data_IF_402471419760
#
_entry.id   IF_402471419760
#
_cell.length_a   1.000
_cell.length_b   1.000
_cell.length_c   1.000
_cell.angle_alpha   90.00
_cell.angle_beta   90.00
_cell.angle_gamma   90.00
#
_symmetry.space_group_name_H-M   'P 1'
#
loop_
_entity.id
_entity.type
_entity.pdbx_description
1 polymer ?
#
# COMPACT_ATOMS: atom_id res chain seq x y z
N UNK A 1 -16.27 -15.46 -1.57
CA UNK A 1 -15.44 -15.23 -2.53
C UNK A 1 -15.32 -16.57 -2.98
N UNK A 2 -14.04 -17.74 -2.25
CA UNK A 2 -13.86 -18.91 -2.86
C UNK A 2 -14.22 -19.48 -3.89
N UNK A 3 -15.73 -19.74 -3.72
CA UNK A 3 -16.72 -20.45 -4.54
C UNK A 3 -16.81 -19.52 -5.62
N UNK A 4 -16.91 -18.35 -5.73
CA UNK A 4 -17.25 -17.74 -7.04
C UNK A 4 -15.94 -17.66 -8.17
N UNK A 5 -14.93 -17.41 -7.15
CA UNK A 5 -13.46 -17.42 -8.08
C UNK A 5 -13.09 -18.68 -8.39
N UNK A 6 -13.50 -20.08 -7.83
CA UNK A 6 -13.47 -21.37 -8.42
C UNK A 6 -14.41 -20.99 -9.86
N UNK A 7 -15.32 -21.02 -9.76
CA UNK A 7 -16.37 -20.73 -10.82
C UNK A 7 -15.99 -20.11 -11.52
N UNK A 8 -15.19 -19.11 -12.00
CA UNK A 8 -14.61 -18.13 -12.99
C UNK A 8 -13.26 -18.87 -13.32
N UNK A 9 -12.77 -19.46 -12.37
CA UNK A 9 -11.23 -20.60 -12.90
C UNK A 9 -12.35 -21.55 -13.64
N UNK A 10 -12.93 -22.11 -13.36
CA UNK A 10 -13.58 -23.90 -13.86
C UNK A 10 -13.92 -23.08 -15.08
N UNK A 11 -14.87 -22.02 -15.43
CA UNK A 11 -15.68 -21.64 -16.75
C UNK A 11 -14.14 -20.83 -17.93
N UNK A 12 -12.82 -20.24 -17.18
CA UNK A 12 -12.10 -20.16 -18.04
C UNK A 12 -10.95 -20.95 -18.24
N UNK A 13 -10.95 -22.12 -17.81
CA UNK A 13 -9.89 -23.32 -18.14
C UNK A 13 -10.85 -24.17 -19.19
N UNK A 14 -12.03 -24.42 -19.08
CA UNK A 14 -13.34 -24.82 -20.23
C UNK A 14 -13.72 -24.13 -21.48
N UNK A 15 -13.11 -23.18 -21.05
CA UNK A 15 -13.28 -22.11 -22.60
C UNK A 15 -11.94 -21.88 -23.08
N UNK A 16 -10.83 -22.65 -22.63
CA UNK A 16 -9.16 -22.67 -22.93
C UNK A 16 -8.69 -21.17 -23.18
N UNK A 17 -9.19 -20.47 -22.04
CA UNK A 17 -9.00 -19.11 -21.79
C UNK A 17 -7.56 -19.12 -20.79
N UNK A 18 -7.31 -19.86 -20.17
CA UNK A 18 -6.11 -19.71 -19.15
C UNK A 18 -5.76 -21.74 -19.57
N UNK A 19 -4.40 -21.75 -18.98
CA UNK A 19 -4.23 -23.41 -19.03
C UNK A 19 -4.31 -23.65 -18.01
N UNK A 20 -3.76 -24.95 -17.26
CA UNK A 20 -4.02 -25.71 -15.83
C UNK A 20 -2.98 -25.83 -14.98
N UNK A 21 -2.14 -25.36 -15.60
CA UNK A 21 -0.36 -24.84 -14.82
C UNK A 21 -0.89 -23.16 -14.16
N UNK A 22 -1.54 -22.31 -14.99
CA UNK A 22 -2.30 -21.18 -14.31
C UNK A 22 -3.19 -21.31 -13.42
N UNK A 23 -3.64 -21.85 -13.18
CA UNK A 23 -5.32 -21.70 -12.21
C UNK A 23 -4.45 -21.39 -10.94
N UNK A 24 -3.51 -21.85 -10.13
CA UNK A 24 -2.95 -20.98 -8.55
C UNK A 24 -2.93 -19.62 -9.06
N UNK A 25 -1.97 -19.00 -10.09
CA UNK A 25 -1.45 -17.94 -10.20
C UNK A 25 -2.96 -16.71 -10.92
N UNK A 26 -3.73 -17.40 -11.72
CA UNK A 26 -5.18 -16.99 -11.93
C UNK A 26 -6.24 -16.69 -10.53
N UNK A 27 -6.18 -17.73 -9.67
CA UNK A 27 -7.44 -18.23 -8.62
C UNK A 27 -6.52 -16.81 -7.43
N UNK A 28 -5.40 -16.86 -7.79
CA UNK A 28 -4.29 -15.41 -6.35
C UNK A 28 -4.90 -13.83 -6.87
N UNK A 29 -4.71 -13.55 -8.63
CA UNK A 29 -4.87 -13.04 -9.19
C UNK A 29 -6.64 -12.34 -8.88
N UNK A 30 -7.19 -12.98 -9.17
CA UNK A 30 -8.47 -12.71 -8.69
C UNK A 30 -9.19 -12.40 -7.23
N UNK A 31 -8.59 -13.39 -6.64
CA UNK A 31 -9.18 -13.24 -4.80
C UNK A 31 -7.96 -12.06 -4.42
N UNK A 32 -6.75 -11.32 -5.07
CA UNK A 32 -6.37 -10.09 -4.99
C UNK A 32 -7.39 -8.48 -5.74
N UNK A 33 -7.66 -9.12 -6.94
CA UNK A 33 -8.76 -8.09 -7.15
C UNK A 33 -10.02 -7.69 -6.74
N UNK A 34 -10.86 -8.80 -5.73
CA UNK A 34 -11.43 -9.12 -5.02
C UNK A 34 -11.66 -8.26 -3.45
N UNK A 35 -10.32 -8.64 -3.32
CA UNK A 35 -10.20 -7.70 -1.89
C UNK A 35 -9.74 -6.21 -2.07
N UNK A 36 -9.10 -5.85 -3.34
CA UNK A 36 -8.73 -4.51 -3.42
C UNK A 36 -10.28 -3.49 -3.82
N UNK A 37 -11.10 -4.41 -4.38
CA UNK A 37 -12.76 -3.89 -4.61
C UNK A 37 -13.18 -3.88 -3.58
N UNK A 38 -13.23 -4.66 -2.77
CA UNK A 38 -14.11 -4.12 -1.29
C UNK A 38 -13.30 -3.46 -0.68
N UNK A 39 -12.32 -3.55 -0.28
CA UNK A 39 -11.40 -2.27 0.37
C UNK A 39 -11.59 -0.79 0.12
N UNK A 40 -11.36 -0.78 -1.58
CA UNK A 40 -11.40 0.21 -1.72
C UNK A 40 -12.76 1.12 -1.81
N UNK A 41 -14.06 0.06 -1.68
CA UNK A 41 -15.69 0.34 -1.47
C UNK A 41 -15.76 0.86 0.05
N UNK A 42 -15.39 0.10 0.83
CA UNK A 42 -15.24 0.46 2.11
C UNK A 42 -14.63 1.41 2.48
N UNK A 43 -13.12 1.74 2.02
CA UNK A 43 -12.79 3.14 2.00
C UNK A 43 -13.26 4.60 1.77
N UNK A 44 -14.35 4.79 0.44
CA UNK A 44 -15.16 5.18 -0.19
C UNK A 44 -16.11 5.22 0.93
N UNK A 45 -17.19 4.39 1.24
CA UNK A 45 -18.10 4.72 2.22
C UNK A 45 -17.60 4.95 3.84
N UNK A 46 -16.36 5.17 4.04
CA UNK A 46 -15.95 5.49 5.43
C UNK A 46 -16.16 7.13 4.95
N UNK A 47 -15.36 7.38 4.03
CA UNK A 47 -14.86 9.11 3.71
C UNK A 47 -16.18 9.82 3.49
N UNK A 48 -17.27 9.59 2.88
CA UNK A 48 -18.90 9.64 2.57
C UNK A 48 -19.52 9.99 4.36
N UNK A 49 -19.47 8.70 4.77
CA UNK A 49 -20.02 8.78 6.47
C UNK A 49 -19.31 9.77 6.69
N UNK A 50 -18.16 9.91 7.00
CA UNK A 50 -17.25 10.77 7.74
C UNK A 50 -17.14 12.23 7.01
N UNK A 51 -18.10 12.63 6.13
CA UNK A 51 -18.24 13.99 4.91
C UNK A 51 -16.95 14.38 5.01
N UNK A 52 -15.97 13.42 4.50
CA UNK A 52 -14.24 13.94 4.59
C UNK A 52 -13.79 12.93 3.50
N UNK A 53 -14.52 12.76 2.02
CA UNK A 53 -14.33 12.00 1.04
C UNK A 53 -12.83 12.16 0.46
N UNK A 54 -12.47 13.25 0.41
CA UNK A 54 -11.60 14.41 -0.16
C UNK A 54 -10.23 13.73 0.52
N UNK A 55 -9.79 13.56 1.82
CA UNK A 55 -9.07 13.01 2.58
C UNK A 55 -8.91 11.48 1.98
N UNK A 56 -10.59 10.53 1.81
CA UNK A 56 -10.51 9.53 1.53
C UNK A 56 -9.79 9.04 -0.07
N UNK A 57 -10.42 9.98 -0.83
CA UNK A 57 -9.33 9.63 -2.26
C UNK A 57 -8.32 9.96 -2.07
N UNK A 58 -7.66 10.59 -1.28
CA UNK A 58 -5.89 11.57 -1.31
C UNK A 58 -5.22 9.76 -0.80
N UNK A 59 -6.21 9.44 0.17
CA UNK A 59 -5.81 7.96 0.66
C UNK A 59 -5.14 6.92 -0.32
N UNK A 60 -6.90 6.81 -0.86
CA UNK A 60 -6.89 6.05 -1.75
C UNK A 60 -5.34 5.46 -2.53
N UNK A 61 -5.59 7.04 -3.32
CA UNK A 61 -4.69 7.64 -4.52
C UNK A 61 -3.03 6.96 -3.88
N UNK A 62 -2.65 7.56 -3.17
CA UNK A 62 -1.63 6.59 -1.87
C UNK A 62 -1.30 5.76 -1.72
N UNK A 63 -2.19 5.37 -1.80
CA UNK A 63 -2.09 3.52 -1.52
C UNK A 63 -1.51 2.93 -2.78
N UNK A 64 -2.87 3.26 -3.66
CA UNK A 64 -2.62 2.39 -4.85
C UNK A 64 -1.24 2.80 -5.37
N UNK A 65 -0.96 3.97 -5.61
CA UNK A 65 0.20 4.22 -6.46
C UNK A 65 1.17 4.06 -5.91
N UNK A 66 1.52 3.69 -4.08
CA UNK A 66 2.97 2.90 -4.00
C UNK A 66 2.63 1.87 -3.86
N UNK A 67 1.70 0.64 -3.57
CA UNK A 67 0.73 -0.46 -3.13
C UNK A 67 1.49 -1.22 -4.76
N UNK A 68 0.98 -1.16 -5.74
CA UNK A 68 1.65 -1.07 -6.76
C UNK A 68 3.06 -1.42 -7.30
N UNK A 69 3.24 -0.38 -6.79
CA UNK A 69 5.37 -0.40 -7.24
C UNK A 69 6.46 -0.11 -5.82
N UNK A 70 5.55 -0.73 -4.97
CA UNK A 70 6.59 -1.97 -3.74
C UNK A 70 6.58 -3.15 -3.84
N UNK A 71 5.66 -3.76 -4.52
CA UNK A 71 5.61 -5.16 -4.67
C UNK A 71 4.66 -6.08 -3.89
N UNK A 72 3.51 -6.03 -3.51
CA UNK A 72 2.66 -6.51 -2.53
C UNK A 72 2.59 -7.40 -2.12
N UNK A 73 3.24 -7.53 -1.11
CA UNK A 73 3.10 -8.89 0.11
C UNK A 73 1.83 -8.95 0.36
N UNK A 74 1.15 -9.78 0.13
CA UNK A 74 0.07 -9.44 0.55
C UNK A 74 0.00 -9.88 2.05
N UNK A 75 -0.63 -9.34 3.11
CA UNK A 75 -0.70 -9.71 4.36
C UNK A 75 -1.35 -11.60 4.32
N UNK A 76 -1.09 -12.40 5.29
CA UNK A 76 -1.43 -13.79 5.06
C UNK A 76 -3.07 -14.01 5.43
N UNK A 77 -3.60 -13.29 5.43
CA UNK A 77 -5.48 -13.28 5.40
C UNK A 77 -5.83 -11.69 4.47
N UNK A 78 -7.20 -12.10 3.88
CA UNK A 78 -7.85 -10.93 3.43
C UNK A 78 -8.21 -9.93 3.95
N UNK A 79 -8.51 -10.40 5.52
CA UNK A 79 -8.99 -9.58 6.75
C UNK A 79 -8.04 -8.50 6.75
N UNK A 80 -7.05 -8.90 7.31
CA UNK A 80 -5.53 -8.18 8.08
C UNK A 80 -5.24 -6.65 6.87
N UNK A 81 -5.51 -6.65 5.31
CA UNK A 81 -5.22 -5.78 4.68
C UNK A 81 -6.85 -4.95 4.68
N UNK A 82 -7.83 -5.07 4.99
CA UNK A 82 -9.20 -4.49 4.53
C UNK A 82 -9.12 -3.79 6.38
N UNK A 83 -8.51 -4.52 7.26
CA UNK A 83 -7.95 -3.49 8.68
C UNK A 83 -7.64 -2.61 8.56
N UNK A 84 -6.13 -2.75 8.28
CA UNK A 84 -5.51 -2.17 8.12
C UNK A 84 -5.40 -0.47 7.69
N UNK A 85 -5.99 -0.69 6.60
CA UNK A 85 -6.03 -0.15 5.77
C UNK A 85 -7.42 1.14 5.72
N UNK A 86 -8.31 0.21 6.42
CA UNK A 86 -9.97 1.06 7.15
C UNK A 86 -9.15 1.93 8.39
N UNK A 87 -8.33 1.13 9.44
CA UNK A 87 -8.01 1.59 10.50
C UNK A 87 -6.81 3.03 10.08
N UNK A 88 -6.31 2.86 9.20
CA UNK A 88 -5.38 3.81 8.71
C UNK A 88 -6.29 4.96 8.30
N UNK A 89 -7.31 4.64 7.59
CA UNK A 89 -8.17 6.37 7.42
C UNK A 89 -8.97 6.67 8.13
N UNK A 90 -9.16 5.80 9.25
CA UNK A 90 -9.80 6.22 10.36
C UNK A 90 -8.86 7.09 11.32
N UNK A 91 -8.29 6.44 11.36
CA UNK A 91 -6.61 7.40 12.40
C UNK A 91 -6.61 8.96 11.52
N UNK A 92 -6.52 9.19 10.33
CA UNK A 92 -5.96 10.07 9.55
C UNK A 92 -7.58 10.83 9.65
N UNK A 93 -8.58 10.46 9.47
CA UNK A 93 -9.79 11.36 9.58
C UNK A 93 -9.91 12.17 10.68
N UNK A 94 -9.63 11.18 11.99
CA UNK A 94 -9.95 11.77 13.38
C UNK A 94 -8.57 12.89 13.86
N UNK A 95 -7.99 12.00 13.34
CA UNK A 95 -6.24 13.30 13.80
C UNK A 95 -6.42 14.41 13.40
N UNK A 96 -6.70 14.49 11.99
CA UNK A 96 -7.16 15.37 11.40
C UNK A 96 -8.22 16.61 11.64
N UNK A 97 -9.00 16.11 12.14
CA UNK A 97 -10.08 16.94 13.09
C UNK A 97 -9.59 17.49 14.48
N UNK A 98 -8.85 16.62 15.14
CA UNK A 98 -8.55 16.79 16.77
C UNK A 98 -7.21 17.36 16.74
N UNK A 99 -6.00 17.75 15.53
CA UNK A 99 -4.68 18.06 15.97
C UNK A 99 -4.83 19.56 15.28
N UNK A 100 -4.15 20.65 15.71
CA UNK A 100 -4.01 21.48 15.50
C UNK A 100 -3.33 22.44 14.34
N UNK A 101 -3.62 22.59 13.74
CA UNK A 101 -2.56 23.70 12.28
C UNK A 101 -0.85 23.58 12.59
N UNK A 102 -0.53 23.97 13.88
CA UNK A 102 0.65 23.75 13.90
C UNK A 102 1.34 22.41 14.24
N UNK A 103 0.46 21.35 14.83
CA UNK A 103 1.13 19.92 14.76
C UNK A 103 0.82 19.22 13.61
N UNK A 104 0.15 19.27 12.74
CA UNK A 104 -0.52 19.19 11.53
C UNK A 104 1.05 19.34 10.98
N UNK A 105 1.46 19.95 10.56
CA UNK A 105 2.22 20.88 10.48
C UNK A 105 4.03 20.16 10.64
N UNK A 106 4.19 20.31 12.13
CA UNK A 106 5.21 19.22 12.40
C UNK A 106 5.16 17.75 12.17
N UNK A 107 4.35 17.07 12.64
CA UNK A 107 4.36 15.78 12.40
C UNK A 107 3.74 15.12 11.04
N UNK A 108 3.40 16.12 10.27
CA UNK A 108 3.41 15.95 8.69
C UNK A 108 4.96 16.05 8.22
N UNK A 109 5.88 16.88 8.83
CA UNK A 109 7.16 16.75 8.09
C UNK A 109 7.69 15.37 8.84
N UNK A 110 7.87 14.87 9.95
CA UNK A 110 8.40 13.86 10.79
C UNK A 110 7.96 12.41 9.88
N UNK A 111 6.65 12.78 9.22
CA UNK A 111 6.01 11.17 8.52
C UNK A 111 6.34 11.69 6.90
N UNK A 112 6.90 12.40 6.54
CA UNK A 112 7.90 12.53 5.41
C UNK A 112 9.15 11.43 5.35
N UNK A 113 9.79 12.34 6.48
CA UNK A 113 11.13 12.17 6.51
C UNK A 113 11.26 10.44 6.99
N UNK A 114 10.28 10.18 7.84
CA UNK A 114 10.80 8.59 8.47
C UNK A 114 9.69 7.86 6.78
N UNK A 115 9.06 8.56 6.43
CA UNK A 115 8.46 7.37 5.04
C UNK A 115 9.61 7.16 3.95
N UNK A 116 10.55 8.49 3.54
CA UNK A 116 11.38 8.52 2.68
C UNK A 116 12.56 7.64 3.25
N UNK A 117 13.01 7.33 4.52
CA UNK A 117 13.94 6.56 5.10
C UNK A 117 13.47 5.21 5.01
N UNK A 118 12.14 4.71 5.12
CA UNK A 118 11.79 2.90 5.40
C UNK A 118 11.56 2.79 4.05
N UNK A 119 10.86 3.77 3.14
CA UNK A 119 10.74 3.28 1.47
C UNK A 119 12.11 3.31 0.50
N UNK A 120 12.77 4.36 1.03
CA UNK A 120 14.16 3.70 0.46
C UNK A 120 14.98 2.62 1.11
N UNK A 121 15.05 2.31 2.18
CA UNK A 121 15.48 1.32 2.67
C UNK A 121 15.02 -0.54 2.23
N UNK A 122 13.90 -0.16 1.83
CA UNK A 122 12.37 -1.58 1.32
C UNK A 122 13.23 -2.25 0.26
N UNK A 123 13.66 -3.37 -0.32
CA UNK A 123 13.82 -4.00 -1.56
C UNK A 123 12.46 -3.86 -1.94
N UNK A 124 12.24 -4.19 -3.12
CA UNK A 124 10.62 -4.52 -4.01
C UNK A 124 10.32 -6.27 -3.84
N UNK A 125 9.36 -6.79 -3.06
CA UNK A 125 9.16 -7.91 -2.89
C UNK A 125 8.74 -8.81 -3.99
N UNK A 126 9.24 -9.62 -4.64
CA UNK A 126 9.67 -10.59 -5.68
C UNK A 126 9.14 -11.94 -5.10
N UNK A 127 8.09 -11.94 -6.03
CA UNK A 127 7.33 -13.48 -5.73
C UNK A 127 8.70 -14.96 -5.87
N UNK A 128 8.58 -15.65 -4.79
CA UNK A 128 9.77 -16.70 -4.47
C UNK A 128 10.11 -17.50 -6.13
N UNK A 129 8.77 -17.73 -6.90
CA UNK A 129 8.81 -18.99 -8.02
C UNK A 129 8.75 -18.19 -9.74
N UNK A 130 9.44 -16.84 -9.72
CA UNK A 130 10.04 -16.59 -10.93
C UNK A 130 11.65 -16.30 -10.83
N UNK A 131 12.70 -16.84 -11.40
CA UNK A 131 13.66 -16.10 -11.72
C UNK A 131 13.75 -14.69 -12.49
N UNK A 132 13.50 -13.92 -11.19
CA UNK A 132 13.56 -12.30 -11.79
C UNK A 132 14.85 -11.74 -12.43
N UNK A 133 14.90 -11.30 -13.40
CA UNK A 133 16.51 -11.59 -13.85
C UNK A 133 16.66 -9.33 -13.08
N UNK A 134 17.94 -9.59 -12.85
CA UNK A 134 18.53 -8.09 -11.77
C UNK A 134 17.30 -6.67 -12.99
N UNK A 135 17.63 -6.82 -13.78
CA UNK A 135 17.04 -5.66 -14.54
C UNK A 135 15.14 -5.40 -14.07
N UNK A 136 14.75 -6.44 -13.69
CA UNK A 136 13.27 -6.02 -13.39
C UNK A 136 13.22 -5.98 -11.65
N UNK A 137 13.77 -5.94 -11.32
CA UNK A 137 13.85 -5.46 -9.79
C UNK A 137 14.59 -4.16 -9.84
N UNK A 138 15.57 -4.08 -10.67
CA UNK A 138 15.79 -3.02 -10.60
C UNK A 138 14.88 -1.36 -11.19
N UNK A 139 14.27 -2.31 -12.40
CA UNK A 139 12.63 -1.20 -12.63
C UNK A 139 11.66 -1.13 -11.86
N UNK A 140 11.52 -1.91 -10.94
CA UNK A 140 10.70 -1.74 -9.84
C UNK A 140 11.24 -0.95 -8.82
N UNK A 141 12.05 -0.68 -7.89
CA UNK A 141 12.73 0.07 -7.40
C UNK A 141 12.54 1.56 -7.92
N UNK A 142 13.18 1.86 -9.31
CA UNK A 142 13.42 2.87 -10.41
C UNK A 142 11.93 3.44 -10.11
N UNK A 143 10.58 2.86 -10.27
CA UNK A 143 9.61 3.41 -10.45
C UNK A 143 8.76 3.76 -9.01
N UNK A 144 9.08 2.72 -7.73
CA UNK A 144 8.76 3.39 -6.93
C UNK A 144 9.34 4.27 -5.96
N UNK A 145 10.61 4.53 -6.19
CA UNK A 145 11.82 5.88 -5.85
C UNK A 145 11.09 6.78 -6.58
N UNK A 146 10.64 7.13 -8.42
CA UNK A 146 9.98 7.79 -8.59
C UNK A 146 8.53 8.37 -8.13
N UNK A 147 7.70 7.44 -7.82
CA UNK A 147 6.29 7.57 -7.67
C UNK A 147 6.15 7.93 -5.86
N UNK A 148 6.95 8.00 -5.06
CA UNK A 148 7.53 8.28 -4.33
C UNK A 148 8.06 9.95 -4.41
N UNK A 149 8.76 10.07 -4.90
CA UNK A 149 9.41 11.20 -5.47
C UNK A 149 8.24 12.34 -5.90
N UNK A 150 7.67 12.12 -6.27
CA UNK A 150 6.41 12.68 -6.48
C UNK A 150 5.11 13.25 -5.97
N UNK A 151 5.18 12.19 -4.74
CA UNK A 151 3.99 12.14 -3.69
C UNK A 151 4.96 13.10 -2.91
N UNK A 152 6.05 13.47 -2.81
CA UNK A 152 6.93 14.17 -1.88
C UNK A 152 6.86 15.60 -2.15
N UNK A 153 7.27 15.23 -3.52
CA UNK A 153 7.03 16.69 -4.10
C UNK A 153 5.58 17.11 -3.97
N UNK A 154 4.68 16.65 -4.15
CA UNK A 154 3.06 16.98 -3.87
C UNK A 154 2.88 17.37 -2.83
N UNK A 155 3.54 16.66 -1.82
CA UNK A 155 3.09 17.28 -0.05
C UNK A 155 3.79 18.72 -0.06
N UNK A 156 5.03 19.10 -0.44
CA UNK A 156 5.94 20.17 -0.41
C UNK A 156 5.27 21.37 -1.20
N UNK A 157 4.39 21.04 -2.30
CA UNK A 157 3.52 21.81 -2.92
C UNK A 157 2.48 22.24 -1.96
N UNK A 158 1.67 21.35 -1.40
CA UNK A 158 0.27 21.66 -0.38
C UNK A 158 1.14 22.36 0.98
N UNK A 159 2.50 21.74 1.30
CA UNK A 159 2.90 22.62 2.29
C UNK A 159 3.76 24.23 2.61
N UNK A 160 3.59 24.08 0.82
CA UNK A 160 3.93 25.72 0.74
C UNK A 160 2.63 26.85 0.48
N UNK A 161 1.51 25.74 -0.28
CA UNK A 161 0.22 26.65 -0.40
C UNK A 161 0.18 27.17 0.56
N UNK A 162 -0.06 26.78 1.46
CA UNK A 162 -0.48 26.61 3.12
C UNK A 162 0.05 28.47 3.87
N UNK A 163 1.84 28.06 3.26
CA UNK A 163 2.49 29.22 3.63
C UNK A 163 1.85 30.61 3.04
N UNK A 164 2.10 30.13 2.09
CA UNK A 164 1.67 31.35 0.77
C UNK A 164 -0.06 32.29 1.65
N UNK A 165 -0.45 31.05 2.07
CA UNK A 165 -2.23 31.75 2.55
C UNK A 165 -3.20 31.50 1.65
N UNK A 166 -2.44 31.01 0.15
CA UNK A 166 -4.03 30.15 -0.89
C UNK A 166 -4.70 29.14 0.06
N UNK A 167 -4.36 28.33 0.58
CA UNK A 167 -4.79 27.25 1.61
C UNK A 167 -5.17 27.46 2.73
N UNK A 168 -6.02 27.39 3.65
CA UNK A 168 -6.47 27.88 4.92
C UNK A 168 -6.30 26.95 6.11
N UNK A 169 -5.42 25.26 5.43
CA UNK A 169 -5.29 24.29 6.52
C UNK A 169 -4.51 23.28 6.23
N UNK A 170 -3.74 22.98 6.57
CA UNK A 170 -2.26 21.63 6.58
C UNK A 170 -3.54 20.74 6.27
N UNK A 171 -4.47 20.47 6.59
CA UNK A 171 -5.19 19.06 5.98
C UNK A 171 -5.00 18.10 5.06
N UNK A 172 -4.79 18.99 3.73
CA UNK A 172 -4.31 17.68 2.50
C UNK A 172 -2.50 17.81 2.47
N UNK A 173 -2.19 18.28 3.27
CA UNK A 173 -0.26 17.90 4.21
C UNK A 173 -0.41 16.80 4.60
N UNK A 174 -1.07 17.03 5.69
CA UNK A 174 -1.14 16.14 6.67
C UNK A 174 -1.53 14.65 6.03
N UNK A 175 -3.15 15.22 5.40
CA UNK A 175 -3.93 13.58 5.05
C UNK A 175 -2.62 13.04 3.91
N UNK A 176 -1.49 13.50 3.15
CA UNK A 176 -0.79 12.82 2.13
C UNK A 176 0.71 12.40 3.01
N UNK A 177 1.00 12.77 3.40
CA UNK A 177 2.38 12.65 4.71
C UNK A 177 1.75 11.45 5.62
N UNK A 178 0.66 11.55 6.04
CA UNK A 178 -0.18 10.05 7.31
C UNK A 178 -0.08 9.06 6.28
N UNK A 179 -0.63 9.06 4.70
CA UNK A 179 -1.15 8.50 4.24
C UNK A 179 0.52 7.83 3.71
N UNK A 180 1.54 8.32 3.48
CA UNK A 180 3.03 7.93 3.16
C UNK A 180 3.21 7.22 4.07
N UNK A 181 3.26 7.38 5.52
CA UNK A 181 3.44 6.64 6.48
C UNK A 181 3.04 5.62 6.75
N UNK A 182 1.54 5.74 6.52
CA UNK A 182 0.90 4.12 6.73
C UNK A 182 1.56 3.12 5.73
N UNK A 183 1.81 3.68 4.54
CA UNK A 183 2.05 2.88 3.68
C UNK A 183 3.46 2.33 4.06
N UNK A 184 4.34 3.11 4.38
CA UNK A 184 6.23 2.63 5.14
C UNK A 184 5.22 2.05 5.91
N UNK A 185 4.72 1.94 6.72
CA UNK A 185 4.77 0.84 7.87
C UNK A 185 4.05 -0.25 7.20
N UNK A 186 3.28 -0.71 6.33
CA UNK A 186 2.42 -1.64 5.92
C UNK A 186 3.92 -2.43 5.02
N UNK A 187 4.89 -1.90 4.69
CA UNK A 187 6.15 -2.07 3.75
C UNK A 187 7.02 -3.38 4.98
N UNK A 188 6.49 -3.52 5.82
CA UNK A 188 7.21 -3.83 6.84
C UNK A 188 7.67 -5.81 6.76
N UNK A 189 9.38 -6.13 6.59
CA UNK A 189 9.72 -7.12 7.62
C UNK A 189 9.55 -8.32 7.35
N UNK A 190 9.03 -9.00 6.13
CA UNK A 190 9.15 -10.76 5.64
C UNK A 190 10.54 -10.91 5.55
N UNK A 191 11.77 -10.13 5.47
CA UNK A 191 13.41 -10.79 5.74
C UNK A 191 13.58 -11.56 7.15
N UNK A 192 12.96 -11.13 7.75
CA UNK A 192 13.36 -12.08 9.29
C UNK A 192 12.54 -13.23 9.21
N UNK A 193 11.33 -13.65 8.60
CA UNK A 193 10.55 -15.21 8.89
C UNK A 193 11.58 -15.79 7.91
N UNK A 194 11.88 -15.22 6.43
CA UNK A 194 12.90 -16.93 5.53
C UNK A 194 14.16 -16.38 6.36
N UNK A 195 15.05 -15.66 6.90
CA UNK A 195 16.22 -16.03 7.22
C UNK A 195 16.38 -16.80 8.31
N UNK A 196 15.60 -16.71 9.32
CA UNK A 196 15.40 -17.30 10.61
C UNK A 196 15.14 -18.68 10.04
N UNK A 197 14.07 -19.05 9.11
CA UNK A 197 14.13 -20.52 9.11
C UNK A 197 14.96 -21.16 7.96
N UNK A 198 15.89 -20.62 6.94
CA UNK A 198 17.16 -21.03 6.29
C UNK A 198 18.09 -21.07 7.42
N UNK A 199 18.33 -20.20 8.42
CA UNK A 199 19.24 -20.54 9.89
C UNK A 199 18.77 -21.61 10.64
N UNK A 200 17.57 -22.02 10.59
CA UNK A 200 17.33 -23.54 11.24
C UNK A 200 17.23 -24.26 10.87
N UNK A 201 16.52 -24.29 9.04
CA UNK A 201 16.64 -25.73 8.96
C UNK A 201 18.10 -25.99 7.79
N UNK A 202 18.85 -24.78 8.00
CA UNK A 202 21.00 -25.43 7.74
C UNK A 202 22.09 -25.74 8.70
N UNK A 203 21.43 -25.97 9.99
CA UNK A 203 22.11 -26.49 11.59
C UNK A 203 21.09 -27.90 11.67
N UNK A 204 20.80 -28.72 10.74
CA UNK A 204 20.01 -30.06 10.87
C UNK A 204 20.29 -30.72 9.79
N UNK A 205 21.86 -30.79 9.06
CA UNK A 205 22.08 -32.30 8.52
C UNK A 205 23.41 -32.42 8.16
N UNK A 206 24.25 -32.91 8.89
CA UNK A 206 25.08 -33.52 8.49
C UNK A 206 26.60 -32.77 8.63
#
# INVERSE_FOLDING_TARGET
>A
MNGMINRIVEISVRNRIINEEDIEITKYGLESIFLHMISTTLLILLGIFFRRIDIAIIYLMVLILLRKNTGGYHCKTFLACVFTTSIGLLFIIITNNIIGEYWKELIGILFILYSMIKIYMSDPILNKNRMVSDTVVEKCKKTKNKWLLILVCISLIFHFLVKLQLLNSYDYFYAITSSLMIVALSINNLRRENHEKTNKDGIGVH
#
